data_IF_467895107973
#
_entry.id   IF_467895107973
#
_cell.length_a   1.000
_cell.length_b   1.000
_cell.length_c   1.000
_cell.angle_alpha   90.00
_cell.angle_beta   90.00
_cell.angle_gamma   90.00
#
_symmetry.space_group_name_H-M   'P 1'
#
loop_
_entity.id
_entity.type
_entity.pdbx_description
1 polymer ?
#
# COMPACT_ATOMS: atom_id res chain seq x y z
N UNK A 1 -7.89 2.20 15.09
CA UNK A 1 -7.66 0.83 15.04
C UNK A 1 -6.05 0.73 14.18
N UNK A 2 -5.44 0.56 14.46
CA UNK A 2 -3.91 -0.10 13.63
C UNK A 2 -4.01 -0.60 12.36
N UNK A 3 -3.32 -0.64 11.40
CA UNK A 3 -3.07 -1.41 10.43
C UNK A 3 -3.28 -2.84 10.86
N UNK A 4 -2.46 -3.40 11.60
CA UNK A 4 -2.05 -4.50 11.96
C UNK A 4 -3.67 -5.44 12.56
N UNK A 5 -3.86 -4.68 13.25
CA UNK A 5 -5.15 -4.94 13.37
C UNK A 5 -6.48 -5.55 12.58
N UNK A 6 -6.76 -4.25 11.62
CA UNK A 6 -7.36 -4.04 10.83
C UNK A 6 -7.03 -5.18 9.68
N UNK A 7 -6.06 -5.60 9.49
CA UNK A 7 -5.55 -6.57 8.33
C UNK A 7 -5.32 -8.01 8.86
N UNK A 8 -6.11 -8.03 10.45
CA UNK A 8 -5.75 -9.15 11.20
C UNK A 8 -6.60 -10.77 10.91
N UNK A 9 -5.86 -11.87 10.22
CA UNK A 9 -6.54 -12.60 10.06
C UNK A 9 -6.69 -14.14 10.81
N UNK A 10 -7.79 -14.73 10.68
CA UNK A 10 -8.17 -16.00 11.64
C UNK A 10 -8.00 -16.68 10.60
N UNK A 11 -7.53 -18.07 10.83
CA UNK A 11 -7.20 -20.01 10.40
C UNK A 11 -8.54 -20.78 10.54
N UNK A 12 -9.08 -20.71 9.76
CA UNK A 12 -10.43 -21.45 9.91
C UNK A 12 -10.34 -22.97 10.00
N UNK A 13 -9.47 -23.62 8.73
CA UNK A 13 -8.94 -24.69 8.49
C UNK A 13 -6.98 -24.85 7.77
N UNK A 14 -6.53 -25.31 7.49
CA UNK A 14 -5.41 -25.54 6.92
C UNK A 14 -5.32 -24.66 5.55
N UNK A 15 -6.31 -24.22 5.09
CA UNK A 15 -5.85 -23.79 3.68
C UNK A 15 -7.03 -22.59 3.85
N UNK A 16 -8.04 -22.68 4.30
CA UNK A 16 -9.23 -21.21 4.87
C UNK A 16 -8.82 -20.39 5.67
N UNK A 17 -8.77 -19.40 5.20
CA UNK A 17 -8.86 -17.63 6.20
C UNK A 17 -9.87 -16.64 6.59
N UNK A 18 -10.23 -15.83 7.59
CA UNK A 18 -10.93 -15.09 7.54
C UNK A 18 -10.74 -13.80 8.01
N UNK A 19 -11.39 -12.83 7.34
CA UNK A 19 -10.77 -11.46 7.32
C UNK A 19 -12.52 -10.56 7.85
N UNK A 20 -12.21 -9.19 8.41
CA UNK A 20 -13.75 -8.58 8.39
C UNK A 20 -13.08 -7.38 8.00
N UNK A 21 -13.05 -6.67 6.98
CA UNK A 21 -12.94 -5.48 6.16
C UNK A 21 -13.88 -4.39 6.70
N UNK A 22 -12.72 -3.31 7.42
CA UNK A 22 -13.67 -2.30 8.00
C UNK A 22 -13.29 -0.69 7.60
N UNK A 23 -14.30 0.34 8.32
CA UNK A 23 -14.72 1.08 7.22
C UNK A 23 -13.69 2.34 7.34
N UNK A 24 -12.51 2.31 8.57
CA UNK A 24 -11.24 3.38 8.39
C UNK A 24 -10.77 2.84 7.37
N UNK A 25 -10.28 2.11 6.01
CA UNK A 25 -9.49 1.98 5.56
C UNK A 25 -10.21 1.53 4.27
N UNK A 26 -11.10 2.63 4.02
CA UNK A 26 -11.84 2.72 2.59
C UNK A 26 -11.22 3.48 1.90
N UNK A 27 -11.63 3.71 0.42
CA UNK A 27 -11.66 4.86 -0.14
C UNK A 27 -13.20 4.97 -1.01
N UNK A 28 -13.89 5.66 -0.33
CA UNK A 28 -15.24 5.90 -0.44
C UNK A 28 -16.28 5.17 0.44
N UNK A 29 -16.71 3.99 0.27
CA UNK A 29 -17.32 3.36 0.60
C UNK A 29 -16.72 1.47 0.46
N UNK A 30 -15.53 1.40 0.10
CA UNK A 30 -14.57 0.48 -0.59
C UNK A 30 -13.67 0.15 0.14
N UNK A 31 -13.03 -1.09 0.66
CA UNK A 31 -11.93 -1.38 1.25
C UNK A 31 -10.78 -1.11 -0.01
N UNK A 32 -9.85 -0.18 0.79
CA UNK A 32 -8.60 0.47 -0.20
C UNK A 32 -7.68 -0.95 -0.80
N UNK A 33 -7.48 -0.71 -1.88
CA UNK A 33 -6.55 -2.18 -2.78
C UNK A 33 -5.32 -2.51 -2.05
N UNK A 34 -4.26 -1.88 -1.50
CA UNK A 34 -3.58 -1.63 -0.45
C UNK A 34 -3.73 -2.33 0.57
N UNK A 35 -4.97 -1.75 1.27
CA UNK A 35 -5.68 -2.84 2.52
C UNK A 35 -6.00 -4.22 2.21
N UNK A 36 -6.65 -4.17 1.47
CA UNK A 36 -7.00 -5.77 0.92
C UNK A 36 -5.72 -6.58 0.84
N UNK A 37 -4.73 -5.78 -0.42
CA UNK A 37 -3.50 -6.62 -0.75
C UNK A 37 -2.79 -7.05 0.87
N UNK A 38 -2.58 -5.80 1.68
CA UNK A 38 -1.75 -6.27 2.92
C UNK A 38 -2.51 -7.47 3.87
N UNK A 39 -3.44 -8.23 3.20
CA UNK A 39 -4.35 -8.51 4.39
C UNK A 39 -4.06 -9.90 3.31
N UNK A 40 -4.35 -10.04 2.17
CA UNK A 40 -3.42 -11.26 1.33
C UNK A 40 -2.16 -12.00 2.13
N UNK A 41 -1.33 -10.47 2.17
CA UNK A 41 -0.16 -10.69 2.93
C UNK A 41 -0.04 -11.41 4.21
N UNK A 42 -1.16 -10.88 5.28
CA UNK A 42 -1.18 -11.71 6.54
C UNK A 42 -1.54 -12.92 5.80
N UNK A 43 -2.44 -12.92 5.72
CA UNK A 43 -3.30 -14.79 5.39
C UNK A 43 -1.56 -15.60 4.85
N UNK A 44 -0.90 -15.04 3.55
CA UNK A 44 0.51 -16.27 3.25
C UNK A 44 1.42 -15.69 3.98
N UNK A 45 1.41 -15.17 5.53
CA UNK A 45 2.30 -15.00 6.19
C UNK A 45 1.79 -16.57 7.39
N UNK A 46 0.68 -16.06 7.82
CA UNK A 46 0.21 -16.82 8.73
C UNK A 46 0.03 -18.60 8.07
N UNK A 47 0.01 -18.39 6.85
CA UNK A 47 -0.02 -19.87 5.68
C UNK A 47 1.13 -20.37 6.28
N UNK A 48 2.32 -19.64 5.87
CA UNK A 48 4.12 -20.36 6.06
C UNK A 48 4.11 -20.23 7.53
N UNK A 49 3.72 -19.65 8.25
CA UNK A 49 3.85 -20.08 9.72
C UNK A 49 3.38 -21.52 10.56
N UNK A 50 2.09 -21.98 9.64
CA UNK A 50 1.21 -22.64 9.93
C UNK A 50 1.46 -23.59 9.35
N UNK A 51 0.56 -24.01 8.25
CA UNK A 51 0.21 -25.23 7.09
C UNK A 51 1.62 -25.38 6.53
N UNK A 52 2.13 -24.75 5.87
CA UNK A 52 3.68 -24.89 5.19
C UNK A 52 4.80 -24.45 6.25
N UNK A 53 4.82 -25.14 7.45
CA UNK A 53 5.80 -24.03 8.33
C UNK A 53 7.25 -24.99 7.94
N UNK A 54 7.02 -25.97 7.24
CA UNK A 54 8.36 -26.67 6.89
C UNK A 54 8.83 -26.30 5.89
N UNK A 55 8.74 -25.24 5.28
CA UNK A 55 8.96 -24.64 4.20
C UNK A 55 10.44 -23.64 4.54
N UNK A 56 9.97 -23.01 6.07
CA UNK A 56 10.78 -22.21 6.85
C UNK A 56 11.19 -20.57 5.75
N UNK A 57 9.86 -20.37 5.21
CA UNK A 57 9.88 -19.51 4.05
C UNK A 57 8.88 -18.14 4.29
N UNK A 58 9.45 -17.34 5.48
CA UNK A 58 8.33 -16.29 5.64
C UNK A 58 8.04 -15.28 5.68
N UNK A 59 9.01 -15.20 4.15
CA UNK A 59 9.02 -13.73 3.82
C UNK A 59 8.33 -13.71 2.33
N UNK A 60 7.25 -12.92 1.88
CA UNK A 60 6.86 -12.79 0.32
C UNK A 60 7.99 -12.20 -0.30
N UNK A 61 8.14 -12.48 -1.44
CA UNK A 61 8.95 -11.92 -2.33
C UNK A 61 8.58 -11.26 -3.34
N UNK A 62 7.31 -11.83 -4.23
CA UNK A 62 6.54 -11.71 -5.15
C UNK A 62 5.78 -11.41 -5.24
N UNK A 63 4.15 -10.60 -5.46
CA UNK A 63 2.98 -10.47 -5.21
C UNK A 63 2.40 -9.90 -6.92
N UNK A 64 1.33 -11.09 -7.33
CA UNK A 64 0.28 -10.62 -8.72
C UNK A 64 -1.18 -10.45 -7.67
N UNK A 65 -1.89 -9.57 -8.08
CA UNK A 65 -3.16 -9.57 -7.36
C UNK A 65 -3.63 -9.13 -8.82
N UNK A 66 -4.92 -9.68 -9.60
CA UNK A 66 -6.25 -8.95 -10.07
C UNK A 66 -7.39 -8.87 -9.44
N UNK A 67 -7.85 -7.24 -9.77
CA UNK A 67 -8.55 -7.11 -8.59
C UNK A 67 -10.12 -7.41 -9.89
N UNK A 68 -10.88 -8.34 -9.79
CA UNK A 68 -11.86 -9.10 -10.35
C UNK A 68 -13.03 -8.02 -10.26
N UNK A 69 -13.28 -7.58 -8.71
CA UNK A 69 -14.44 -7.12 -8.41
C UNK A 69 -14.09 -6.66 -7.26
N UNK A 70 -15.43 -5.47 -6.74
CA UNK A 70 -15.11 -4.83 -5.82
C UNK A 70 -15.57 -5.29 -4.90
N UNK A 71 -14.65 -5.34 -3.72
CA UNK A 71 -14.42 -5.48 -2.18
C UNK A 71 -15.95 -4.52 -1.76
N UNK A 72 -16.25 -5.46 -0.42
CA UNK A 72 -17.28 -4.58 0.91
C UNK A 72 -16.89 -4.77 1.92
N UNK A 73 -17.18 -3.82 2.85
CA UNK A 73 -16.96 -3.62 4.44
C UNK A 73 -17.84 -5.00 4.86
N UNK A 74 -17.02 -5.87 5.76
CA UNK A 74 -17.61 -6.48 6.42
C UNK A 74 -16.90 -8.14 6.32
N UNK A 75 -17.34 -9.55 6.46
CA UNK A 75 -16.43 -10.53 6.60
C UNK A 75 -16.01 -10.96 5.05
N UNK A 76 -14.79 -11.44 4.58
CA UNK A 76 -13.83 -12.07 3.83
C UNK A 76 -13.58 -13.17 3.99
N UNK A 77 -13.20 -14.07 2.97
CA UNK A 77 -13.15 -15.48 3.03
C UNK A 77 -11.68 -15.69 1.89
N UNK A 78 -10.52 -16.13 2.59
CA UNK A 78 -9.63 -16.55 1.72
C UNK A 78 -9.06 -17.58 1.67
N UNK A 79 -9.33 -18.32 0.69
CA UNK A 79 -8.47 -20.07 0.08
C UNK A 79 -7.44 -19.98 -0.28
N UNK A 80 -6.42 -20.38 -0.43
CA UNK A 80 -5.20 -20.83 -0.01
C UNK A 80 -5.26 -22.13 -1.02
N UNK A 81 -4.35 -22.10 -2.26
CA UNK A 81 -3.86 -23.49 -3.15
C UNK A 81 -2.76 -23.43 -2.86
N UNK A 82 -1.82 -24.59 -2.03
CA UNK A 82 -0.28 -24.73 -2.81
C UNK A 82 -0.27 -24.89 -4.50
N UNK A 83 0.63 -24.25 -5.09
CA UNK A 83 0.72 -24.40 -6.26
C UNK A 83 2.12 -25.17 -6.12
N UNK A 84 2.49 -24.39 -5.94
CA UNK A 84 4.44 -25.50 -6.35
C UNK A 84 4.76 -24.81 -4.66
N UNK A 85 5.48 -26.15 -3.95
CA UNK A 85 6.69 -26.23 -2.74
C UNK A 85 7.92 -26.68 -3.23
N UNK A 86 8.49 -25.86 -2.52
CA UNK A 86 10.05 -25.70 -3.48
C UNK A 86 10.67 -25.43 -1.80
N UNK A 87 12.28 -26.05 -1.82
CA UNK A 87 13.27 -25.57 -1.33
C UNK A 87 13.62 -24.08 -1.07
N UNK A 88 13.93 -23.54 -1.83
CA UNK A 88 13.78 -22.12 -1.63
C UNK A 88 13.01 -21.12 -1.69
N UNK A 89 12.10 -21.54 -2.42
CA UNK A 89 10.57 -20.84 -3.00
C UNK A 89 9.46 -21.65 -3.25
N UNK A 90 8.63 -20.92 -2.71
CA UNK A 90 7.14 -21.89 -2.86
C UNK A 90 6.09 -20.41 -3.19
N UNK A 91 5.13 -21.32 -4.41
CA UNK A 91 4.21 -20.38 -5.13
C UNK A 91 2.74 -20.83 -4.31
N UNK A 92 1.41 -19.82 -3.93
CA UNK A 92 0.62 -20.14 -3.36
C UNK A 92 -0.59 -19.70 -4.43
N UNK A 93 -1.77 -20.03 -4.48
CA UNK A 93 -2.57 -19.06 -5.22
C UNK A 93 -3.55 -18.91 -3.64
N UNK A 94 -4.22 -17.30 -3.95
CA UNK A 94 -5.09 -17.05 -3.08
C UNK A 94 -6.37 -17.00 -3.63
N UNK A 95 -7.60 -16.93 -3.02
CA UNK A 95 -8.42 -16.44 -3.67
C UNK A 95 -9.45 -15.76 -2.56
N UNK A 96 -10.00 -14.27 -2.75
CA UNK A 96 -10.39 -13.94 -1.90
C UNK A 96 -11.94 -14.04 -1.82
N UNK A 97 -12.69 -13.95 -1.27
CA UNK A 97 -14.71 -14.14 -1.25
C UNK A 97 -15.44 -13.38 -0.76
N UNK A 98 -15.98 -12.90 -1.38
CA UNK A 98 -17.33 -12.48 -0.46
C UNK A 98 -18.66 -12.82 -0.95
N UNK A 99 -19.93 -13.26 -0.57
CA UNK A 99 -21.33 -13.01 -0.73
C UNK A 99 -21.27 -14.29 -2.00
N UNK A 100 -20.24 -14.92 -1.73
CA UNK A 100 -19.54 -16.39 -2.51
C UNK A 100 -19.80 -15.88 -4.45
N UNK A 101 -18.94 -14.71 -4.55
CA UNK A 101 -18.36 -14.46 -5.68
C UNK A 101 -16.28 -13.77 -5.25
N UNK A 102 -15.79 -14.62 -6.18
CA UNK A 102 -14.63 -14.07 -6.05
C UNK A 102 -14.21 -12.85 -6.42
N UNK A 103 -14.19 -11.58 -5.33
CA UNK A 103 -13.69 -10.03 -5.82
C UNK A 103 -12.09 -9.96 -6.48
N UNK A 104 -11.39 -10.96 -5.83
CA UNK A 104 -9.48 -10.64 -5.67
C UNK A 104 -8.88 -12.15 -5.71
N UNK A 105 -8.20 -12.35 -6.99
CA UNK A 105 -7.52 -13.52 -7.62
C UNK A 105 -6.04 -12.82 -7.08
N UNK A 106 -5.17 -13.80 -6.27
CA UNK A 106 -3.65 -13.62 -6.79
C UNK A 106 -2.79 -14.96 -6.44
N UNK A 107 -1.39 -14.80 -7.27
CA UNK A 107 0.05 -15.49 -7.11
C UNK A 107 0.64 -15.07 -6.10
N UNK A 108 1.11 -15.65 -5.17
CA UNK A 108 2.40 -15.08 -3.79
C UNK A 108 3.43 -16.25 -4.08
N UNK A 109 4.76 -15.37 -4.12
CA UNK A 109 5.37 -16.31 -3.98
C UNK A 109 6.20 -16.16 -2.58
N UNK A 110 6.35 -17.10 -2.27
CA UNK A 110 7.56 -17.06 -0.51
C UNK A 110 8.53 -17.22 -0.56
N UNK A 111 9.84 -16.91 -0.03
CA UNK A 111 11.29 -17.20 0.50
C UNK A 111 11.49 -16.94 1.36
N UNK A 112 12.97 -17.30 1.54
CA UNK A 112 13.78 -16.76 3.31
C UNK A 112 14.35 -15.93 2.66
N UNK A 113 14.45 -14.26 2.83
CA UNK A 113 15.23 -13.14 2.12
C UNK A 113 16.34 -13.40 2.86
N UNK A 114 16.41 -13.34 4.49
CA UNK A 114 17.74 -13.65 4.82
C UNK A 114 18.85 -14.77 4.80
N UNK A 115 18.51 -15.80 4.06
CA UNK A 115 18.83 -16.59 3.31
C UNK A 115 19.76 -16.70 2.20
N UNK A 116 18.69 -15.94 1.12
CA UNK A 116 19.15 -15.13 -0.11
C UNK A 116 20.85 -14.82 -0.44
N UNK A 117 21.45 -15.73 -0.93
CA UNK A 117 22.86 -15.55 -1.31
C UNK A 117 22.27 -15.12 -3.31
N UNK A 118 23.44 -14.67 -3.83
CA UNK A 118 23.54 -14.71 -5.06
C UNK A 118 24.45 -13.45 -5.65
N UNK A 119 24.58 -13.30 -6.80
CA UNK A 119 25.04 -12.29 -7.25
C UNK A 119 24.52 -11.25 -7.41
N UNK A 120 25.11 -10.10 -7.23
CA UNK A 120 24.70 -8.66 -7.30
C UNK A 120 26.20 -7.79 -8.18
N UNK A 121 25.03 -7.13 -8.68
CA UNK A 121 26.28 -6.31 -9.89
C UNK A 121 26.19 -4.84 -9.38
N UNK A 122 27.06 -3.40 -9.69
CA UNK A 122 27.04 -2.67 -9.57
C UNK A 122 26.27 -2.38 -11.13
N UNK A 123 24.82 -2.09 -11.36
CA UNK A 123 24.31 -1.50 -12.72
C UNK A 123 24.51 -0.40 -12.98
N UNK A 124 25.03 0.59 -12.19
CA UNK A 124 24.64 2.05 -12.56
C UNK A 124 23.66 2.46 -12.22
N UNK A 125 22.43 1.90 -12.36
CA UNK A 125 20.86 2.17 -11.86
C UNK A 125 20.99 3.17 -10.60
N UNK A 126 20.20 4.60 -10.82
CA UNK A 126 19.76 5.17 -9.95
C UNK A 126 18.81 5.90 -10.39
N UNK A 127 17.76 6.17 -9.15
CA UNK A 127 16.64 6.83 -9.33
C UNK A 127 16.75 8.35 -10.27
N UNK A 128 16.20 8.56 -11.22
CA UNK A 128 15.99 9.74 -12.12
C UNK A 128 14.87 10.18 -12.67
N UNK A 129 14.27 11.74 -12.20
CA UNK A 129 15.21 13.15 -11.70
C UNK A 129 15.33 12.18 -9.71
N UNK A 130 16.63 12.46 -9.42
CA UNK A 130 16.73 12.16 -7.89
C UNK A 130 15.79 12.99 -7.33
N UNK A 131 15.09 12.82 -5.75
CA UNK A 131 14.49 13.13 -5.18
C UNK A 131 15.07 14.02 -4.26
N UNK A 132 14.49 15.52 -3.60
CA UNK A 132 15.01 16.07 -3.16
C UNK A 132 15.78 15.68 -2.03
N UNK A 133 16.96 15.75 -1.19
CA UNK A 133 17.35 15.29 0.00
C UNK A 133 16.34 15.71 0.92
N UNK A 134 16.06 14.66 2.00
CA UNK A 134 15.48 15.12 3.38
C UNK A 134 16.51 14.59 4.63
N UNK A 135 15.86 15.49 5.34
CA UNK A 135 16.61 15.32 6.65
C UNK A 135 15.16 14.70 7.62
N UNK A 136 15.56 13.28 7.59
CA UNK A 136 13.94 12.45 8.17
C UNK A 136 13.93 12.86 9.75
N UNK A 137 15.06 13.33 10.22
CA UNK A 137 14.80 13.52 11.98
C UNK A 137 14.24 14.83 11.72
N UNK A 138 14.11 15.90 10.53
CA UNK A 138 13.27 17.36 10.92
C UNK A 138 11.95 16.92 10.78
N UNK A 139 11.48 16.04 10.22
CA UNK A 139 10.07 16.13 9.22
C UNK A 139 8.83 16.02 10.22
N UNK A 140 9.02 15.64 11.64
CA UNK A 140 8.15 15.92 12.50
C UNK A 140 8.02 16.51 13.13
N UNK A 141 9.58 17.59 13.01
CA UNK A 141 9.78 19.22 13.59
C UNK A 141 8.67 20.18 12.43
N UNK A 142 8.47 19.70 11.05
CA UNK A 142 8.12 20.36 9.90
C UNK A 142 9.35 21.32 9.65
N UNK A 143 10.35 21.08 10.57
CA UNK A 143 11.70 22.15 9.55
C UNK A 143 12.84 21.87 8.71
N UNK A 144 12.30 21.21 7.78
CA UNK A 144 13.05 20.50 6.85
C UNK A 144 12.92 21.20 5.54
N UNK A 145 14.09 22.19 4.73
CA UNK A 145 13.77 23.05 3.68
C UNK A 145 13.10 22.76 3.05
N UNK A 146 12.97 21.48 2.49
CA UNK A 146 12.68 20.75 0.81
C UNK A 146 11.57 19.98 1.08
N UNK A 147 11.30 19.48 2.29
CA UNK A 147 9.31 18.57 2.89
C UNK A 147 9.38 18.89 3.53
N UNK A 148 7.88 18.79 3.73
CA UNK A 148 6.82 19.56 4.27
C UNK A 148 5.88 18.58 4.96
N UNK A 149 5.22 18.61 5.98
CA UNK A 149 3.47 17.83 6.22
C UNK A 149 2.39 18.36 5.43
N UNK A 150 2.29 17.58 4.99
CA UNK A 150 0.74 17.93 4.20
C UNK A 150 -0.39 17.56 5.42
N UNK A 151 -1.30 18.31 5.64
CA UNK A 151 -2.00 17.95 6.92
C UNK A 151 -3.35 17.02 6.23
N UNK A 152 -4.21 17.48 5.13
CA UNK A 152 -4.84 16.72 4.29
C UNK A 152 -4.61 16.14 3.78
N UNK A 153 -4.58 14.96 2.61
CA UNK A 153 -4.35 14.65 1.43
C UNK A 153 -6.45 15.02 0.61
N UNK A 154 -6.13 15.75 -0.98
CA UNK A 154 -7.08 15.88 -1.22
C UNK A 154 -8.17 14.79 -1.22
N UNK A 155 -9.37 15.28 -1.24
CA UNK A 155 -10.71 14.23 -0.94
C UNK A 155 -10.16 13.48 0.32
N UNK A 156 -9.83 14.05 1.28
CA UNK A 156 -9.82 13.12 3.05
C UNK A 156 -11.35 12.79 3.15
N UNK A 157 -12.23 13.12 2.87
CA UNK A 157 -13.28 13.01 3.77
C UNK A 157 -14.18 11.46 2.55
N UNK A 158 -13.61 11.49 1.38
CA UNK A 158 -13.89 10.01 0.60
C UNK A 158 -12.27 9.29 1.00
N UNK A 159 -11.71 9.90 1.17
CA UNK A 159 -10.13 8.45 1.51
C UNK A 159 -9.89 8.25 2.87
N UNK A 160 -10.83 7.26 3.59
CA UNK A 160 -10.87 7.13 5.14
C UNK A 160 -9.05 5.85 5.31
N UNK A 161 -8.70 5.68 4.50
CA UNK A 161 -7.62 4.69 4.37
C UNK A 161 -6.33 5.56 4.34
N UNK A 162 -6.21 6.91 3.44
CA UNK A 162 -5.15 8.24 3.82
C UNK A 162 -5.34 8.31 5.61
N UNK A 163 -6.36 8.91 5.81
CA UNK A 163 -6.41 9.43 7.43
C UNK A 163 -5.43 8.74 8.45
N UNK A 164 -4.95 7.90 7.61
CA UNK A 164 -4.16 6.78 8.74
C UNK A 164 -2.89 6.78 8.55
N UNK A 165 -2.34 7.61 7.80
CA UNK A 165 -0.83 7.44 7.74
C UNK A 165 -0.48 9.73 7.59
N UNK A 166 0.54 9.61 7.92
CA UNK A 166 1.02 11.02 7.77
C UNK A 166 1.72 10.91 6.62
N UNK A 167 2.00 12.20 5.62
CA UNK A 167 2.72 12.13 4.52
C UNK A 167 3.16 13.48 3.94
N UNK A 168 4.65 13.60 3.95
CA UNK A 168 5.21 14.73 3.31
C UNK A 168 5.78 14.62 1.94
N UNK A 169 5.43 15.89 1.43
CA UNK A 169 6.06 16.07 0.16
C UNK A 169 7.20 17.34 -0.01
N UNK A 170 7.48 17.32 -1.44
CA UNK A 170 8.23 18.23 -1.79
C UNK A 170 7.91 20.14 -1.41
N UNK A 171 8.12 20.63 -0.94
CA UNK A 171 7.54 22.26 -0.39
C UNK A 171 7.06 22.77 -2.09
N UNK A 172 8.13 22.54 -2.98
CA UNK A 172 8.26 23.66 -3.85
C UNK A 172 7.56 22.77 -5.10
N UNK A 173 6.68 21.67 -4.54
CA UNK A 173 5.97 20.46 -5.75
C UNK A 173 6.95 19.51 -6.14
N UNK A 174 6.54 18.59 -6.91
CA UNK A 174 7.20 17.81 -7.76
C UNK A 174 7.91 18.25 -9.08
N UNK A 175 8.96 17.06 -9.06
CA UNK A 175 9.88 17.70 -10.45
C UNK A 175 9.24 17.40 -11.68
N UNK A 176 7.83 16.19 -11.59
CA UNK A 176 7.04 16.61 -12.71
C UNK A 176 5.87 15.94 -12.44
N UNK A 177 4.63 16.21 -13.41
CA UNK A 177 3.73 15.82 -12.78
C UNK A 177 3.48 14.76 -12.54
N UNK A 178 3.71 13.82 -13.13
CA UNK A 178 3.95 11.89 -13.82
C UNK A 178 5.22 11.32 -12.38
N UNK A 179 5.44 12.26 -11.45
CA UNK A 179 6.42 11.58 -10.55
C UNK A 179 6.09 11.81 -8.93
N UNK A 180 6.07 11.14 -8.48
CA UNK A 180 5.87 11.34 -6.78
C UNK A 180 6.89 10.84 -5.71
N UNK A 181 7.47 11.87 -5.50
CA UNK A 181 8.09 11.55 -4.32
C UNK A 181 7.14 12.00 -2.76
N UNK A 182 7.80 10.97 -2.02
CA UNK A 182 6.59 11.19 -0.91
C UNK A 182 7.52 10.36 0.37
N UNK A 183 7.76 11.13 1.37
CA UNK A 183 7.76 9.80 2.93
C UNK A 183 6.44 9.81 3.45
N UNK A 184 5.74 8.35 4.22
CA UNK A 184 4.77 8.02 4.81
C UNK A 184 5.13 7.29 6.00
N UNK A 185 4.56 7.55 7.04
CA UNK A 185 4.41 6.90 8.03
C UNK A 185 3.07 6.50 8.76
N UNK A 186 2.58 5.47 9.27
CA UNK A 186 1.55 5.30 10.00
C UNK A 186 1.69 6.50 11.48
N UNK A 187 0.45 7.27 11.05
CA UNK A 187 -0.59 7.84 12.26
C UNK A 187 -0.38 7.55 13.55
N UNK A 188 -0.48 6.39 13.42
CA UNK A 188 -0.41 5.82 15.23
C UNK A 188 1.21 5.86 15.12
N UNK A 189 1.54 6.64 16.50
CA UNK A 189 3.40 6.78 17.11
C UNK A 189 3.74 5.24 17.29
N UNK A 190 3.20 4.57 17.87
CA UNK A 190 3.31 3.36 17.94
C UNK A 190 3.67 2.27 17.22
N UNK A 191 2.86 2.49 15.95
CA UNK A 191 2.86 1.58 14.76
C UNK A 191 3.99 1.73 13.94
N UNK A 192 4.45 0.77 13.26
CA UNK A 192 5.44 0.47 12.33
C UNK A 192 5.06 -0.12 10.61
N UNK A 193 6.04 0.07 10.04
CA UNK A 193 5.34 -1.28 8.38
C UNK A 193 6.26 -2.24 9.20
N UNK A 194 5.58 -3.47 8.18
CA UNK A 194 6.21 -4.17 8.65
C UNK A 194 6.13 -5.12 7.47
N UNK A 195 6.59 -6.38 6.90
CA UNK A 195 6.87 -6.93 5.43
C UNK A 195 5.01 -7.07 4.93
N UNK A 196 4.13 -7.24 5.76
CA UNK A 196 2.58 -7.90 5.20
C UNK A 196 2.22 -6.66 5.46
N UNK A 197 2.81 -5.09 5.35
CA UNK A 197 2.14 -3.95 5.20
C UNK A 197 2.48 -3.04 3.72
N UNK A 198 3.52 -3.55 3.19
CA UNK A 198 4.31 -3.11 2.21
C UNK A 198 2.86 -3.13 0.69
N UNK A 199 2.25 -4.19 1.13
CA UNK A 199 1.01 -3.59 0.02
C UNK A 199 0.59 -2.55 -0.30
N UNK A 200 0.01 -2.11 1.70
CA UNK A 200 -0.82 -0.90 1.61
C UNK A 200 0.41 0.21 1.54
N UNK A 201 1.19 0.19 1.41
CA UNK A 201 2.25 1.21 1.20
C UNK A 201 2.73 1.58 -0.12
N UNK A 202 2.28 0.58 -1.37
CA UNK A 202 2.46 0.23 -2.58
C UNK A 202 1.24 1.23 -3.44
N UNK A 203 0.27 1.05 -2.12
CA UNK A 203 -0.93 1.09 -3.49
C UNK A 203 -1.86 2.87 -2.73
N UNK A 204 -0.70 3.33 -1.85
CA UNK A 204 -0.46 4.44 -0.95
C UNK A 204 -0.10 5.98 -2.02
N UNK A 205 -0.29 5.83 -2.95
CA UNK A 205 0.24 6.68 -4.10
C UNK A 205 -0.72 7.83 -4.19
N UNK A 206 -0.28 8.94 -4.39
CA UNK A 206 -1.67 10.45 -5.32
C UNK A 206 -1.72 10.23 -6.67
N UNK A 207 -2.69 9.97 -6.85
CA UNK A 207 -3.04 9.73 -8.31
C UNK A 207 -2.87 10.71 -9.12
N UNK A 208 -1.43 10.64 -9.93
CA UNK A 208 -0.97 11.58 -10.51
C UNK A 208 -1.52 12.08 -11.88
N UNK A 209 -2.46 11.30 -12.48
CA UNK A 209 -3.63 11.75 -13.33
C UNK A 209 -4.15 12.73 -13.30
N UNK A 210 -4.69 13.34 -11.57
CA UNK A 210 -5.44 14.15 -11.20
C UNK A 210 -4.05 15.45 -11.55
N UNK A 211 -3.04 15.83 -10.98
CA UNK A 211 -2.17 16.92 -11.65
C UNK A 211 -2.24 17.40 -13.24
N UNK A 212 -2.12 16.05 -14.04
CA UNK A 212 -2.15 16.75 -15.04
C UNK A 212 -3.64 17.14 -15.86
N UNK A 213 -4.74 16.59 -14.97
CA UNK A 213 -6.24 17.01 -15.38
C UNK A 213 -6.48 18.66 -14.84
N UNK A 214 -5.55 18.78 -13.59
CA UNK A 214 -5.84 19.94 -13.13
C UNK A 214 -4.70 21.37 -13.73
N UNK A 215 -3.86 20.54 -13.67
CA UNK A 215 -2.57 21.72 -14.87
C UNK A 215 -1.73 22.16 -13.59
N UNK A 216 -1.72 21.94 -12.48
CA UNK A 216 -1.24 22.25 -11.78
C UNK A 216 -0.73 21.18 -10.48
N UNK A 217 0.44 20.80 -9.26
CA UNK A 217 0.44 20.04 -8.26
C UNK A 217 -0.43 20.11 -7.35
N UNK A 218 -1.62 19.52 -6.97
CA UNK A 218 -2.41 19.57 -6.13
C UNK A 218 -1.63 18.55 -4.95
N UNK A 219 -0.74 18.16 -4.75
CA UNK A 219 -0.39 17.46 -3.69
C UNK A 219 0.56 18.42 -3.23
N UNK A 220 1.15 19.46 -3.77
CA UNK A 220 1.96 20.05 -2.99
C UNK A 220 1.52 20.67 -1.63
N UNK A 221 3.19 20.80 -0.84
CA UNK A 221 2.70 21.16 0.49
C UNK A 221 2.14 23.03 0.18
N UNK A 222 2.92 23.57 -0.51
CA UNK A 222 2.50 25.64 -0.78
C UNK A 222 1.02 25.31 -1.26
N UNK A 223 0.75 24.81 -2.36
CA UNK A 223 -0.64 24.70 -2.49
C UNK A 223 -1.39 24.29 -1.94
N UNK A 224 -1.29 23.58 -0.57
CA UNK A 224 -1.96 23.88 0.39
C UNK A 224 -1.99 24.84 1.20
N UNK A 225 -0.89 25.60 1.35
CA UNK A 225 -1.18 26.82 2.62
C UNK A 225 -1.59 27.96 1.86
N UNK A 226 -1.10 28.35 0.55
CA UNK A 226 -1.66 29.06 -0.34
C UNK A 226 -3.04 29.20 -0.27
N UNK A 227 -3.71 28.08 -0.38
CA UNK A 227 -5.31 28.09 -0.47
C UNK A 227 -6.52 27.54 0.66
N UNK A 228 -6.77 28.02 0.94
CA UNK A 228 -8.28 27.42 1.92
C UNK A 228 -8.91 26.70 1.07
N UNK A 229 -9.75 25.73 2.58
CA UNK A 229 -9.87 24.37 1.97
C UNK A 229 -11.23 24.61 1.18
N UNK A 230 -11.43 26.12 0.81
CA UNK A 230 -12.76 26.02 0.02
C UNK A 230 -12.37 26.33 -1.52
N UNK A 231 -11.26 27.13 -1.42
CA UNK A 231 -10.51 27.40 -2.30
C UNK A 231 -9.81 26.09 -3.64
N UNK A 232 -9.44 25.49 -2.98
CA UNK A 232 -8.91 23.86 -3.26
C UNK A 232 -10.04 23.01 -3.63
N UNK A 233 -11.05 23.05 -2.95
CA UNK A 233 -12.06 22.23 -3.33
C UNK A 233 -13.10 23.14 -4.23
N UNK A 234 -12.93 24.70 -4.68
CA UNK A 234 -13.37 25.28 -5.88
C UNK A 234 -12.47 25.05 -7.03
N UNK A 235 -10.97 24.80 -6.89
CA UNK A 235 -10.33 24.95 -7.94
C UNK A 235 -9.65 23.38 -8.27
N UNK A 236 -10.62 22.15 -7.86
CA UNK A 236 -10.52 20.72 -7.68
C UNK A 236 -11.88 20.35 -8.42
N UNK A 237 -13.33 21.14 -8.33
CA UNK A 237 -14.10 20.56 -8.85
C UNK A 237 -14.70 20.50 -10.59
N UNK A 238 -15.21 19.13 -10.39
CA UNK A 238 -15.41 18.67 -11.74
C UNK A 238 -14.34 18.12 -12.69
N UNK A 239 -13.06 18.43 -11.88
CA UNK A 239 -11.93 18.35 -12.74
C UNK A 239 -11.32 17.11 -12.47
N UNK A 240 -11.24 16.86 -11.06
CA UNK A 240 -10.34 15.82 -10.51
C UNK A 240 -11.38 14.56 -9.46
N UNK A 241 -12.20 14.47 -10.27
CA UNK A 241 -13.20 13.61 -9.69
C UNK A 241 -13.20 12.07 -10.49
N UNK A 242 -12.53 12.02 -11.19
CA UNK A 242 -12.30 10.73 -11.47
C UNK A 242 -12.11 9.19 -10.81
N UNK A 243 -12.55 8.49 -10.30
CA UNK A 243 -12.82 7.06 -9.72
C UNK A 243 -11.70 6.30 -10.57
N UNK A 244 -10.57 5.61 -10.02
CA UNK A 244 -9.09 4.51 -10.45
C UNK A 244 -9.06 3.44 -9.79
N UNK A 245 -9.85 2.48 -10.32
CA UNK A 245 -9.91 0.99 -9.67
C UNK A 245 -8.60 0.65 -9.65
N UNK A 246 -8.14 0.41 -8.84
CA UNK A 246 -7.06 -0.85 -9.27
C UNK A 246 -7.49 -2.16 -10.35
N UNK A 247 -6.82 -2.46 -11.09
CA UNK A 247 -7.23 -3.52 -12.07
C UNK A 247 -6.39 -4.91 -11.59
N UNK A 248 -5.17 -4.73 -11.15
CA UNK A 248 -3.69 -5.49 -11.25
C UNK A 248 -2.89 -4.58 -10.27
N UNK A 249 -2.32 -5.25 -8.86
CA UNK A 249 -0.75 -5.05 -8.42
C UNK A 249 -0.05 -5.98 -8.66
N UNK A 250 1.19 -5.52 -8.82
CA UNK A 250 2.28 -6.14 -8.56
C UNK A 250 3.17 -5.36 -7.63
N UNK A 251 3.63 -6.40 -6.76
CA UNK A 251 4.81 -6.05 -5.67
C UNK A 251 6.11 -7.42 -5.84
N UNK A 252 6.82 -6.28 -5.61
CA UNK A 252 8.61 -7.20 -5.94
C UNK A 252 9.31 -6.56 -4.56
N UNK A 253 9.56 -7.46 -3.65
CA UNK A 253 10.26 -7.30 -2.16
C UNK A 253 11.71 -7.64 -2.44
N UNK A 254 12.28 -6.75 -2.45
CA UNK A 254 13.97 -7.13 -2.89
C UNK A 254 14.80 -7.03 -1.55
N UNK A 255 13.82 -6.74 -0.16
CA UNK A 255 14.45 -6.66 1.01
C UNK A 255 13.77 -6.83 2.06
N UNK A 256 13.75 -7.19 3.25
CA UNK A 256 12.82 -7.62 4.53
C UNK A 256 12.95 -5.84 4.97
N UNK A 257 11.82 -5.54 5.71
CA UNK A 257 11.68 -4.73 6.14
C UNK A 257 12.52 -5.05 7.77
N UNK A 258 13.11 -3.58 8.73
CA UNK A 258 13.75 -3.92 10.31
C UNK A 258 12.45 -4.88 11.28
#
# INVERSE_FOLDING_TARGET
>A
MTLANATAVQQVDSHTYSANFQDGWTIGTVPHGGYVTATFQQVVRKHFETTLRKQHQPHTITLHLDFLRRTQLGPAIFKVIDKKLGRQTSIVHVTLTQDDREEVVGYITNSNIEKEDGASFPTGWNITPPPPPANVSKLDTDTDELWGERAEMPFADFRGATKQIRTWFPRQGQHEFSIVDMWTCLKEPSSRFTNESLGFVADMFPQIIENHTLGFDCYSVEFERQNSKEEQKKLMKGKATMWYPTLLLNLDVKKALP
#
